data_IF_507118626505
#
_entry.id   IF_507118626505
#
_cell.length_a   1.000
_cell.length_b   1.000
_cell.length_c   1.000
_cell.angle_alpha   90.00
_cell.angle_beta   90.00
_cell.angle_gamma   90.00
#
_symmetry.space_group_name_H-M   'P 1'
#
loop_
_entity.id
_entity.type
_entity.pdbx_description
1 polymer ?
#
# COMPACT_ATOMS: atom_id res chain seq x y z
N UNK A 1 -29.20 20.31 -16.43
CA UNK A 1 -28.61 19.07 -17.36
C UNK A 1 -28.02 18.15 -16.52
N UNK A 2 -28.24 17.01 -17.02
CA UNK A 2 -27.95 15.56 -16.51
C UNK A 2 -26.36 15.36 -16.41
N UNK A 3 -25.84 14.90 -16.00
CA UNK A 3 -24.56 15.05 -15.46
C UNK A 3 -24.08 13.60 -16.17
N UNK A 4 -23.76 13.54 -17.57
CA UNK A 4 -23.04 12.17 -18.26
C UNK A 4 -21.94 11.81 -18.17
N UNK A 5 -21.40 10.84 -17.37
CA UNK A 5 -20.10 10.24 -17.21
C UNK A 5 -19.16 9.46 -18.55
N UNK A 6 -18.29 9.56 -18.33
CA UNK A 6 -17.78 8.55 -19.53
C UNK A 6 -16.71 8.07 -18.71
N UNK A 7 -16.70 6.52 -18.45
CA UNK A 7 -15.70 5.59 -17.83
C UNK A 7 -14.35 5.15 -18.74
N UNK A 8 -13.54 5.60 -18.34
CA UNK A 8 -12.47 4.89 -19.39
C UNK A 8 -11.59 3.75 -18.72
N UNK A 9 -11.67 2.37 -19.70
CA UNK A 9 -11.07 1.52 -19.37
C UNK A 9 -12.29 0.52 -18.81
N UNK A 10 -12.46 -0.68 -19.05
CA UNK A 10 -13.66 -1.81 -18.66
C UNK A 10 -12.23 -2.55 -17.46
N UNK A 11 -11.88 -1.95 -16.49
CA UNK A 11 -11.15 -2.95 -15.50
C UNK A 11 -11.89 -2.96 -14.42
N UNK A 12 -11.22 -3.40 -13.24
CA UNK A 12 -12.37 -3.62 -11.62
C UNK A 12 -12.72 -1.96 -11.36
N UNK A 13 -11.96 -1.39 -11.26
CA UNK A 13 -12.20 0.13 -10.87
C UNK A 13 -13.34 0.83 -12.04
N UNK A 14 -13.00 0.52 -13.37
CA UNK A 14 -14.05 0.93 -14.34
C UNK A 14 -15.46 0.30 -14.24
N UNK A 15 -15.47 -1.01 -14.09
CA UNK A 15 -16.63 -1.41 -13.27
C UNK A 15 -17.39 -0.81 -12.40
N UNK A 16 -16.51 -1.01 -11.24
CA UNK A 16 -17.11 -0.19 -10.21
C UNK A 16 -17.55 1.18 -10.17
N UNK A 17 -16.83 2.06 -11.24
CA UNK A 17 -17.12 3.84 -11.51
C UNK A 17 -18.76 3.46 -11.88
N UNK A 18 -18.98 2.34 -12.87
CA UNK A 18 -19.86 2.07 -14.06
C UNK A 18 -21.36 1.94 -12.81
N UNK A 19 -21.00 0.45 -11.83
CA UNK A 19 -21.64 0.16 -10.52
C UNK A 19 -22.55 1.64 -10.13
N UNK A 20 -21.69 2.51 -9.30
CA UNK A 20 -21.75 3.53 -8.49
C UNK A 20 -23.05 4.87 -9.34
N UNK A 21 -22.27 5.00 -10.53
CA UNK A 21 -23.03 5.99 -11.47
C UNK A 21 -24.71 5.26 -11.65
N UNK A 22 -24.50 4.18 -12.08
CA UNK A 22 -25.62 3.17 -12.45
C UNK A 22 -26.72 3.30 -10.99
N UNK A 23 -26.29 3.44 -9.96
CA UNK A 23 -27.04 2.95 -8.66
C UNK A 23 -27.24 4.83 -8.44
N UNK A 24 -26.46 5.64 -8.66
CA UNK A 24 -26.77 6.83 -8.38
C UNK A 24 -28.08 7.72 -9.61
N UNK A 25 -28.37 6.70 -10.52
CA UNK A 25 -29.12 7.28 -11.48
C UNK A 25 -28.45 8.09 -12.74
N UNK A 26 -27.19 7.97 -12.70
CA UNK A 26 -26.29 9.27 -13.30
C UNK A 26 -25.91 8.12 -14.89
N UNK A 27 -25.75 8.88 -15.83
CA UNK A 27 -26.04 8.92 -17.14
C UNK A 27 -24.39 8.32 -17.84
N UNK A 28 -24.06 7.12 -17.34
CA UNK A 28 -22.80 6.87 -17.80
C UNK A 28 -22.40 6.07 -19.45
N UNK A 29 -21.67 6.07 -19.99
CA UNK A 29 -20.92 5.71 -20.92
C UNK A 29 -19.50 5.30 -20.67
N UNK A 30 -19.10 3.79 -21.47
CA UNK A 30 -17.83 3.49 -20.97
C UNK A 30 -17.05 3.47 -22.45
N UNK A 31 -15.63 3.91 -22.54
CA UNK A 31 -14.41 3.49 -23.55
C UNK A 31 -13.66 2.88 -22.98
N UNK A 32 -12.84 1.53 -24.27
CA UNK A 32 -12.01 1.13 -23.55
C UNK A 32 -11.22 0.79 -25.15
N UNK A 33 -10.04 1.05 -25.32
CA UNK A 33 -8.87 0.98 -25.98
C UNK A 33 -8.50 -0.26 -27.17
N UNK A 34 -9.00 -1.50 -25.67
CA UNK A 34 -9.47 -2.77 -26.56
C UNK A 34 -10.37 -2.80 -27.41
N UNK A 35 -9.99 -3.77 -28.28
CA UNK A 35 -11.09 -4.33 -29.29
C UNK A 35 -12.24 -5.20 -28.98
N UNK A 36 -12.06 -6.10 -27.88
CA UNK A 36 -12.63 -7.49 -27.35
C UNK A 36 -11.96 -7.40 -25.90
N UNK A 37 -12.40 -6.39 -24.98
CA UNK A 37 -11.81 -6.31 -23.11
C UNK A 37 -12.95 -7.77 -22.72
N UNK A 38 -11.72 -8.35 -22.24
CA UNK A 38 -12.09 -10.18 -21.83
C UNK A 38 -13.29 -9.53 -20.76
N UNK A 39 -13.66 -8.50 -19.86
CA UNK A 39 -14.80 -8.21 -18.85
C UNK A 39 -16.17 -7.66 -20.17
N UNK A 40 -15.71 -7.80 -20.94
CA UNK A 40 -17.21 -7.16 -22.33
C UNK A 40 -18.13 -7.40 -22.33
N UNK A 41 -18.00 -9.13 -22.42
CA UNK A 41 -19.37 -10.13 -22.12
C UNK A 41 -20.10 -10.04 -20.93
N UNK A 42 -19.47 -9.98 -19.94
CA UNK A 42 -20.24 -10.19 -18.79
C UNK A 42 -20.75 -8.69 -18.41
N UNK A 43 -20.08 -7.62 -18.62
CA UNK A 43 -20.50 -6.54 -18.64
C UNK A 43 -21.60 -5.96 -19.13
N UNK A 44 -21.74 -6.23 -20.35
CA UNK A 44 -23.01 -5.98 -21.18
C UNK A 44 -24.06 -6.62 -20.86
N UNK A 45 -24.23 -8.03 -20.41
CA UNK A 45 -25.27 -8.87 -19.53
C UNK A 45 -25.72 -8.07 -18.35
N UNK A 46 -24.37 -7.78 -17.58
CA UNK A 46 -25.10 -6.61 -16.48
C UNK A 46 -25.81 -5.49 -16.36
N UNK A 47 -25.04 -4.96 -17.62
CA UNK A 47 -25.53 -3.27 -17.61
C UNK A 47 -26.00 -3.05 -19.16
N UNK A 48 -27.20 -3.88 -19.87
CA UNK A 48 -27.83 -3.81 -21.09
C UNK A 48 -27.76 -2.29 -21.59
N UNK A 49 -28.36 -1.08 -20.77
CA UNK A 49 -28.02 -0.05 -21.09
C UNK A 49 -27.51 0.88 -21.18
N UNK A 50 -25.85 0.33 -20.74
CA UNK A 50 -24.79 1.11 -20.82
C UNK A 50 -23.97 0.54 -22.15
N UNK A 51 -24.06 2.05 -22.67
CA UNK A 51 -23.24 2.08 -24.19
C UNK A 51 -21.46 1.73 -24.03
N UNK A 52 -20.91 1.07 -25.37
CA UNK A 52 -19.77 0.58 -24.62
C UNK A 52 -19.02 1.03 -25.92
N UNK A 53 -17.83 1.56 -25.94
CA UNK A 53 -17.25 2.17 -27.43
C UNK A 53 -16.16 1.33 -27.37
N UNK A 54 -15.22 0.33 -28.04
CA UNK A 54 -14.05 -0.22 -28.02
C UNK A 54 -13.29 0.13 -29.12
N UNK A 55 -12.05 0.21 -29.12
CA UNK A 55 -11.01 0.06 -29.86
C UNK A 55 -10.66 1.65 -30.28
N UNK A 56 -10.66 2.13 -31.69
CA UNK A 56 -10.19 3.60 -31.86
C UNK A 56 -10.80 4.64 -31.07
N UNK A 57 -10.45 5.97 -30.30
CA UNK A 57 -11.24 6.40 -29.99
C UNK A 57 -11.92 7.82 -30.63
N UNK A 58 -12.94 8.29 -30.26
CA UNK A 58 -13.01 9.42 -31.44
C UNK A 58 -14.04 10.81 -30.31
N UNK A 59 -13.71 11.87 -30.72
CA UNK A 59 -13.93 12.76 -30.12
C UNK A 59 -15.19 12.73 -29.55
N UNK A 60 -16.47 12.53 -30.57
CA UNK A 60 -17.79 12.50 -30.58
C UNK A 60 -18.08 11.81 -28.85
N UNK A 61 -17.46 10.80 -28.49
CA UNK A 61 -17.94 10.32 -26.98
C UNK A 61 -17.68 10.95 -25.87
N UNK A 62 -17.22 12.59 -26.14
CA UNK A 62 -16.78 13.76 -25.32
C UNK A 62 -18.13 14.30 -25.18
N UNK A 63 -19.17 13.90 -26.78
CA UNK A 63 -20.51 15.35 -25.99
C UNK A 63 -20.85 14.95 -25.40
N UNK A 64 -21.48 15.93 -24.57
CA UNK A 64 -22.52 15.83 -23.39
C UNK A 64 -22.09 15.39 -22.09
N UNK A 65 -20.62 14.96 -22.33
CA UNK A 65 -20.17 14.65 -21.13
C UNK A 65 -19.65 15.79 -20.45
N UNK A 66 -19.96 15.62 -18.90
CA UNK A 66 -19.40 16.88 -18.10
C UNK A 66 -18.57 16.01 -17.36
N UNK A 67 -18.08 14.92 -16.89
CA UNK A 67 -16.89 13.93 -16.05
C UNK A 67 -16.15 13.14 -16.92
N UNK A 68 -15.22 12.65 -16.98
CA UNK A 68 -14.52 11.77 -17.60
C UNK A 68 -14.06 11.08 -16.31
N UNK A 69 -13.98 9.68 -16.15
CA UNK A 69 -13.70 8.67 -15.23
C UNK A 69 -12.55 8.09 -15.29
N UNK A 70 -11.33 7.86 -15.07
CA UNK A 70 -10.09 7.31 -15.10
C UNK A 70 -9.67 5.39 -14.88
N UNK A 71 -9.53 4.62 -14.70
CA UNK A 71 -9.27 3.79 -14.45
C UNK A 71 -7.80 4.05 -13.90
N UNK A 72 -7.76 3.73 -12.94
CA UNK A 72 -5.72 3.80 -12.77
C UNK A 72 -4.99 3.11 -13.43
N UNK A 73 -5.04 1.67 -14.14
CA UNK A 73 -3.82 1.03 -14.88
C UNK A 73 -3.72 1.99 -15.67
N UNK A 74 -3.94 3.14 -16.73
CA UNK A 74 -4.20 4.15 -17.89
C UNK A 74 -2.94 4.76 -17.61
N UNK A 75 -1.71 5.00 -18.25
CA UNK A 75 -1.04 6.36 -18.00
C UNK A 75 -1.32 7.38 -19.20
N UNK A 76 -1.23 8.25 -17.65
CA UNK A 76 -1.97 9.79 -18.83
C UNK A 76 -0.86 10.09 -19.98
N UNK A 77 0.22 9.35 -19.97
CA UNK A 77 1.59 9.91 -20.80
C UNK A 77 1.34 9.36 -21.88
N UNK A 78 0.49 8.03 -22.02
CA UNK A 78 0.08 7.18 -23.24
C UNK A 78 -1.23 7.34 -24.16
N UNK A 79 -0.95 7.06 -25.30
CA UNK A 79 -2.17 7.24 -26.15
C UNK A 79 -3.11 5.96 -25.72
N UNK A 80 -4.53 6.16 -26.03
CA UNK A 80 -4.92 7.23 -26.56
C UNK A 80 -5.43 8.38 -25.32
N UNK A 81 -4.77 7.86 -24.14
CA UNK A 81 -5.40 8.31 -22.88
C UNK A 81 -4.75 10.26 -22.98
N UNK A 82 -3.73 10.03 -23.28
CA UNK A 82 -3.36 11.53 -23.59
C UNK A 82 -4.41 12.31 -23.97
N UNK A 83 -4.39 11.78 -25.77
CA UNK A 83 -4.93 12.90 -26.36
C UNK A 83 -6.48 13.21 -26.02
N UNK A 84 -6.97 11.85 -25.03
CA UNK A 84 -8.76 11.91 -24.52
C UNK A 84 -8.58 13.10 -23.19
N UNK A 85 -7.53 12.84 -22.49
CA UNK A 85 -7.27 13.88 -21.52
C UNK A 85 -7.07 15.58 -21.79
N UNK A 86 -6.33 15.46 -22.86
CA UNK A 86 -6.46 17.04 -23.49
C UNK A 86 -7.51 17.34 -24.07
N UNK A 87 -8.33 17.01 -24.65
CA UNK A 87 -9.15 16.96 -25.14
C UNK A 87 -10.32 17.08 -24.45
N UNK A 88 -10.92 16.12 -23.20
CA UNK A 88 -11.28 16.88 -21.99
C UNK A 88 -11.26 18.23 -21.61
N UNK A 89 -10.04 18.42 -21.43
CA UNK A 89 -9.64 19.50 -20.60
C UNK A 89 -10.19 20.68 -21.67
N UNK A 90 -9.22 20.95 -23.10
CA UNK A 90 -9.75 21.48 -24.32
C UNK A 90 -11.56 22.12 -23.88
N UNK A 91 -11.99 21.11 -23.66
CA UNK A 91 -13.63 21.08 -23.44
C UNK A 91 -14.37 21.99 -21.95
N UNK A 92 -13.47 21.82 -20.98
CA UNK A 92 -13.85 22.13 -19.48
C UNK A 92 -14.03 20.75 -18.83
N UNK A 93 -14.36 19.88 -19.49
CA UNK A 93 -14.78 18.40 -18.64
C UNK A 93 -13.91 18.04 -17.70
N UNK A 94 -14.13 18.06 -16.26
CA UNK A 94 -13.49 17.30 -15.37
C UNK A 94 -12.98 15.92 -15.24
N UNK A 95 -11.79 15.41 -15.19
CA UNK A 95 -11.14 14.05 -15.66
C UNK A 95 -10.49 13.80 -13.83
N UNK A 96 -11.46 12.85 -13.43
CA UNK A 96 -10.98 12.53 -11.94
C UNK A 96 -11.15 10.69 -12.01
N UNK A 97 -10.20 10.28 -10.68
CA UNK A 97 -10.11 8.79 -10.57
C UNK A 97 -10.64 8.32 -9.54
N UNK A 98 -11.15 7.00 -9.63
CA UNK A 98 -11.94 6.37 -8.68
C UNK A 98 -12.12 7.02 -6.96
N UNK A 99 -10.73 7.24 -6.52
CA UNK A 99 -10.94 7.91 -5.57
C UNK A 99 -11.62 9.63 -5.14
N UNK A 100 -11.09 9.68 -6.15
CA UNK A 100 -11.94 11.62 -6.10
C UNK A 100 -13.72 11.39 -6.33
N UNK A 101 -13.93 10.59 -7.29
CA UNK A 101 -15.11 9.73 -6.95
C UNK A 101 -15.79 9.37 -5.41
N UNK A 102 -14.93 8.02 -5.26
CA UNK A 102 -15.42 8.12 -3.82
C UNK A 102 -15.24 9.13 -2.77
N UNK A 103 -14.15 10.12 -2.34
CA UNK A 103 -14.51 10.70 -1.52
C UNK A 103 -15.39 11.29 -1.73
N UNK A 104 -16.19 12.33 -2.96
CA UNK A 104 -17.34 13.11 -2.94
C UNK A 104 -18.55 12.04 -2.70
N UNK A 105 -18.25 10.91 -2.85
CA UNK A 105 -19.95 10.07 -2.24
C UNK A 105 -19.51 9.70 -0.96
N UNK A 106 -18.65 9.48 -0.61
CA UNK A 106 -18.90 10.14 1.52
C UNK A 106 -19.16 11.18 1.93
N UNK A 107 -18.84 12.47 1.06
CA UNK A 107 -19.43 13.61 1.46
C UNK A 107 -20.73 13.62 0.86
N UNK A 108 -21.13 13.47 0.25
CA UNK A 108 -22.53 13.24 -0.69
C UNK A 108 -23.30 12.55 0.73
N UNK A 109 -22.76 11.30 0.84
CA UNK A 109 -23.55 10.37 2.02
C UNK A 109 -23.65 11.16 3.85
N UNK A 110 -22.98 12.05 3.63
CA UNK A 110 -22.44 12.72 5.15
C UNK A 110 -23.91 14.04 4.97
N UNK A 111 -23.91 14.48 3.74
CA UNK A 111 -24.91 15.83 3.72
C UNK A 111 -26.65 15.15 3.22
N UNK A 112 -26.80 13.96 3.29
CA UNK A 112 -27.85 13.33 3.07
C UNK A 112 -28.75 12.77 4.19
N UNK A 113 -29.72 13.20 4.62
CA UNK A 113 -30.65 13.30 5.56
C UNK A 113 -30.81 11.63 5.80
N UNK A 114 -30.89 10.26 4.96
CA UNK A 114 -31.32 9.12 5.13
C UNK A 114 -30.24 8.41 5.86
N UNK A 115 -28.86 8.92 5.98
CA UNK A 115 -27.77 8.06 6.50
C UNK A 115 -27.20 8.89 7.82
N UNK A 116 -28.22 9.79 8.54
CA UNK A 116 -28.21 10.30 9.51
C UNK A 116 -26.33 10.99 9.78
N UNK A 117 -26.08 11.84 8.74
CA UNK A 117 -24.84 12.30 8.98
C UNK A 117 -23.57 11.53 8.79
N UNK A 118 -23.84 10.36 8.14
CA UNK A 118 -22.65 9.50 7.55
C UNK A 118 -21.10 9.92 7.72
N UNK A 119 -20.16 10.06 8.68
CA UNK A 119 -18.73 10.48 8.90
C UNK A 119 -17.53 9.47 9.03
N UNK A 120 -17.34 8.37 8.40
CA UNK A 120 -16.53 7.07 8.81
C UNK A 120 -15.15 7.92 8.93
N UNK A 121 -14.28 7.50 9.53
CA UNK A 121 -12.97 7.49 9.84
C UNK A 121 -12.06 7.60 8.71
N UNK A 122 -11.27 7.66 7.79
CA UNK A 122 -10.83 7.41 6.29
C UNK A 122 -9.19 7.19 6.95
N UNK A 123 -8.73 5.90 6.42
CA UNK A 123 -6.70 5.92 7.24
C UNK A 123 -6.56 5.32 5.42
N UNK A 124 -5.37 6.20 5.15
CA UNK A 124 -4.72 5.93 3.74
C UNK A 124 -3.40 5.37 3.48
N UNK A 125 -3.08 4.18 3.04
CA UNK A 125 -1.81 3.66 3.17
C UNK A 125 -1.47 3.65 1.90
N UNK A 126 0.09 4.42 1.17
CA UNK A 126 0.75 4.35 -0.01
C UNK A 126 2.20 3.83 0.36
N UNK A 127 2.92 3.49 -0.66
CA UNK A 127 4.05 3.40 -0.45
C UNK A 127 4.97 2.64 -1.37
N UNK A 128 6.23 2.11 -1.78
CA UNK A 128 6.59 1.07 -2.75
C UNK A 128 6.10 -0.10 -1.98
N UNK A 129 6.41 -0.89 -0.92
CA UNK A 129 6.73 -1.85 -0.56
C UNK A 129 5.88 -1.56 0.71
N UNK A 130 5.24 -2.76 1.60
CA UNK A 130 4.83 -3.07 2.66
C UNK A 130 3.29 -2.50 2.57
N UNK A 131 2.37 -1.86 1.28
CA UNK A 131 0.98 -1.34 1.66
C UNK A 131 -0.02 -2.43 2.01
N UNK A 132 0.12 -3.73 1.11
CA UNK A 132 -1.24 -4.34 1.61
C UNK A 132 -0.91 -5.11 2.98
N UNK A 133 0.14 -5.04 3.70
CA UNK A 133 0.37 -5.39 5.27
C UNK A 133 0.15 -4.65 5.59
N UNK A 134 0.73 -3.51 5.25
CA UNK A 134 0.34 -2.44 6.40
C UNK A 134 -1.86 -1.86 6.78
N UNK A 135 -2.03 -2.39 5.33
CA UNK A 135 -3.80 -1.88 5.33
C UNK A 135 -4.21 -2.93 5.99
N UNK A 136 -3.72 -4.16 5.14
CA UNK A 136 -4.80 -5.29 6.26
C UNK A 136 -4.36 -5.66 7.56
N UNK A 137 -3.24 -5.21 8.31
CA UNK A 137 -2.90 -4.82 9.62
C UNK A 137 -3.48 -3.43 10.40
N UNK A 138 -3.78 -2.50 10.16
CA UNK A 138 -4.67 -1.48 10.31
C UNK A 138 -5.93 -2.25 10.09
N UNK A 139 -6.41 -2.65 9.32
CA UNK A 139 -7.87 -3.18 9.30
C UNK A 139 -8.09 -4.47 10.65
N UNK A 140 -7.01 -4.80 10.59
CA UNK A 140 -7.48 -6.07 11.71
C UNK A 140 -7.61 -5.59 12.90
N UNK A 141 -6.50 -4.21 12.96
CA UNK A 141 -6.50 -3.58 14.44
C UNK A 141 -7.43 -3.08 14.77
N UNK A 142 -8.59 -2.18 13.70
CA UNK A 142 -9.72 -1.83 13.95
C UNK A 142 -10.74 -2.41 14.48
N UNK A 143 -10.55 -3.92 13.77
CA UNK A 143 -11.66 -5.39 14.40
C UNK A 143 -11.27 -5.19 15.59
N UNK A 144 -10.21 -5.58 15.91
CA UNK A 144 -9.59 -5.46 17.62
C UNK A 144 -10.01 -4.83 18.29
N UNK A 145 -9.84 -3.40 17.79
CA UNK A 145 -10.15 -2.50 18.30
C UNK A 145 -12.15 -1.75 19.24
N UNK A 146 -12.65 -2.94 17.83
CA UNK A 146 -13.96 -3.18 18.35
C UNK A 146 -15.02 -2.15 17.53
N UNK A 147 -14.38 -1.80 16.51
CA UNK A 147 -14.68 -0.93 15.35
C UNK A 147 -15.12 -1.26 14.23
N UNK A 148 -16.44 -1.00 13.49
CA UNK A 148 -16.65 -1.58 12.10
C UNK A 148 -16.13 -0.86 10.72
N UNK A 149 -15.29 -1.70 10.16
CA UNK A 149 -14.02 -1.79 8.95
C UNK A 149 -14.12 -2.39 7.90
N UNK A 150 -13.88 -1.38 6.70
CA UNK A 150 -13.94 -1.94 5.59
C UNK A 150 -12.25 -1.61 4.71
N UNK A 151 -11.62 -2.34 4.09
CA UNK A 151 -10.69 -2.20 3.56
C UNK A 151 -10.96 -2.23 2.24
N UNK A 152 -10.40 -1.08 1.30
CA UNK A 152 -10.70 -1.40 -0.05
C UNK A 152 -9.43 -0.86 -1.06
N UNK A 153 -9.36 -0.21 -2.20
CA UNK A 153 -8.55 0.36 -2.84
C UNK A 153 -7.92 -0.67 -4.43
N UNK A 154 -6.47 -0.47 -4.09
CA UNK A 154 -5.38 -1.06 -4.66
C UNK A 154 -5.38 -3.16 -4.53
N UNK A 155 -6.44 -2.69 -3.46
CA UNK A 155 -6.58 -4.39 -3.09
C UNK A 155 -8.18 -4.62 -3.73
N UNK A 156 -8.57 -5.80 -3.78
CA UNK A 156 -9.78 -5.85 -4.28
C UNK A 156 -10.56 -6.24 -2.79
N UNK A 157 -11.83 -5.46 -2.18
CA UNK A 157 -12.28 -4.96 -3.60
C UNK A 157 -11.87 -3.42 -3.72
N UNK A 158 -12.30 -3.20 -4.70
CA UNK A 158 -12.00 -1.43 -5.18
C UNK A 158 -12.97 -0.98 -4.27
N UNK A 159 -12.31 0.89 -4.28
CA UNK A 159 -12.85 1.50 -3.34
C UNK A 159 -14.60 2.08 -4.17
N UNK A 160 -15.39 2.10 -4.87
CA UNK A 160 -16.72 1.71 -5.19
C UNK A 160 -17.07 1.04 -5.58
N UNK A 161 -16.36 -0.54 -5.57
CA UNK A 161 -17.05 -1.66 -5.60
C UNK A 161 -17.85 -1.81 -3.74
N UNK A 162 -16.48 -1.65 -3.15
CA UNK A 162 -16.88 -1.94 -1.65
C UNK A 162 -17.64 -1.13 -1.24
N UNK A 163 -18.06 0.68 -1.51
CA UNK A 163 -19.00 1.25 -1.21
C UNK A 163 -20.79 0.88 -1.48
N UNK A 164 -20.49 0.57 -3.24
CA UNK A 164 -21.60 0.14 -3.34
C UNK A 164 -22.68 -1.36 -2.27
N UNK A 165 -21.80 -2.45 -1.86
CA UNK A 165 -21.85 -3.33 -1.79
C UNK A 165 -21.97 -3.06 0.00
N UNK A 166 -21.66 -1.90 0.84
CA UNK A 166 -21.72 -2.05 1.52
C UNK A 166 -23.64 -1.18 2.14
N UNK A 167 -23.33 -0.16 0.91
CA UNK A 167 -24.88 0.15 0.68
C UNK A 167 -25.99 -0.50 0.71
N UNK A 168 -25.68 -1.23 -0.09
CA UNK A 168 -26.68 -2.81 -0.11
C UNK A 168 -26.73 -3.54 0.93
N UNK A 169 -26.05 -3.68 1.29
CA UNK A 169 -26.07 -4.67 3.10
C UNK A 169 -26.71 -3.36 3.75
N UNK A 170 -26.75 -2.40 4.18
CA UNK A 170 -26.95 -1.59 5.41
C UNK A 170 -25.88 -1.13 5.81
N UNK A 171 -24.97 -1.67 5.83
CA UNK A 171 -23.51 -1.86 6.69
C UNK A 171 -22.22 -1.16 6.32
N UNK A 172 -22.85 0.20 6.28
CA UNK A 172 -21.51 1.23 6.63
C UNK A 172 -20.39 1.16 7.03
N UNK A 173 -19.14 1.17 7.13
CA UNK A 173 -18.48 1.30 8.07
C UNK A 173 -17.78 2.44 8.68
N UNK A 174 -17.43 1.98 10.22
CA UNK A 174 -16.94 2.93 10.85
C UNK A 174 -15.61 3.79 10.12
N UNK A 175 -14.94 3.03 9.41
CA UNK A 175 -13.73 3.32 9.70
C UNK A 175 -13.61 2.92 8.09
N UNK A 176 -12.88 3.70 6.70
CA UNK A 176 -12.31 2.67 5.66
C UNK A 176 -11.14 2.74 6.03
N UNK A 177 -10.24 2.10 5.72
CA UNK A 177 -8.34 1.35 5.67
C UNK A 177 -8.71 1.49 4.16
N UNK A 178 -7.73 2.69 3.17
CA UNK A 178 -7.38 2.27 1.64
C UNK A 178 -6.16 1.72 1.41
N UNK A 179 -5.83 0.73 0.59
CA UNK A 179 -4.78 0.86 -0.22
C UNK A 179 -4.57 1.98 -1.25
N UNK A 180 -3.66 2.39 -1.38
CA UNK A 180 -3.74 3.45 -2.85
C UNK A 180 -2.11 3.45 -3.32
N UNK A 181 -2.29 2.81 -4.73
CA UNK A 181 -1.63 3.21 -5.22
C UNK A 181 -1.28 4.76 -6.01
N UNK A 182 0.21 4.81 -6.45
CA UNK A 182 0.42 6.13 -7.41
C UNK A 182 -0.67 6.95 -8.35
N UNK A 183 -1.19 5.57 -8.86
CA UNK A 183 -1.56 5.70 -9.94
C UNK A 183 -2.72 5.97 -9.68
N UNK A 184 -3.84 5.89 -8.45
CA UNK A 184 -4.87 6.25 -8.23
C UNK A 184 -4.69 7.36 -7.35
N UNK A 185 -3.81 8.02 -7.27
CA UNK A 185 -2.92 9.19 -6.23
C UNK A 185 -2.52 10.38 -7.21
N UNK A 186 -2.36 9.98 -8.42
CA UNK A 186 -1.99 10.95 -9.42
C UNK A 186 -3.39 11.57 -9.34
N UNK A 187 -4.70 10.94 -9.63
CA UNK A 187 -5.78 11.90 -9.96
C UNK A 187 -6.76 11.97 -8.74
N UNK A 188 -6.68 11.74 -7.69
CA UNK A 188 -7.01 12.34 -5.94
C UNK A 188 -7.71 13.01 -5.87
N UNK A 189 -7.53 14.30 -6.90
CA UNK A 189 -7.56 15.96 -6.55
C UNK A 189 -7.70 16.61 -7.74
N UNK A 190 -9.53 16.96 -7.76
CA UNK A 190 -9.75 17.64 -8.51
C UNK A 190 -9.80 19.57 -8.14
N UNK A 191 -10.49 19.96 -9.13
CA UNK A 191 -10.46 21.93 -8.11
C UNK A 191 -11.58 21.85 -7.62
N UNK A 192 -12.61 20.76 -7.51
CA UNK A 192 -13.47 21.07 -6.51
C UNK A 192 -13.58 20.04 -5.23
N UNK A 193 -12.87 18.60 -5.42
CA UNK A 193 -13.02 17.85 -4.63
C UNK A 193 -11.18 17.33 -3.84
N UNK A 194 -11.06 17.49 -2.97
CA UNK A 194 -9.61 16.97 -2.18
C UNK A 194 -9.46 15.92 -1.53
N UNK A 195 -8.80 14.89 -2.00
CA UNK A 195 -8.79 13.62 -0.64
C UNK A 195 -8.15 14.23 0.50
N UNK A 196 -8.91 14.24 1.27
CA UNK A 196 -8.75 14.67 2.67
C UNK A 196 -8.99 13.93 3.87
N UNK A 197 -7.78 12.26 3.78
CA UNK A 197 -8.16 11.65 5.02
C UNK A 197 -8.15 11.64 6.27
N UNK A 198 -8.52 10.88 7.53
CA UNK A 198 -8.06 11.31 8.66
C UNK A 198 -6.77 11.06 9.26
N UNK A 199 -6.09 10.08 8.99
CA UNK A 199 -4.78 9.95 8.80
C UNK A 199 -4.32 9.35 7.17
N UNK A 200 -2.63 9.35 7.45
CA UNK A 200 -2.51 8.66 5.89
C UNK A 200 -0.75 8.38 5.89
N UNK A 201 0.06 7.38 5.71
CA UNK A 201 1.16 7.44 5.51
C UNK A 201 1.93 6.97 4.11
N UNK A 202 3.07 7.47 3.76
CA UNK A 202 4.11 6.77 2.82
C UNK A 202 4.96 6.11 3.58
N UNK A 203 4.72 4.98 3.18
CA UNK A 203 5.54 4.26 3.83
C UNK A 203 7.28 3.92 3.59
N UNK A 204 7.53 4.20 2.49
CA UNK A 204 8.53 3.89 1.80
C UNK A 204 8.44 4.29 0.30
N UNK A 205 9.77 4.62 -0.35
CA UNK A 205 9.84 4.91 -1.62
C UNK A 205 10.75 4.24 -2.17
N UNK A 206 10.99 3.32 -2.91
CA UNK A 206 12.44 2.92 -4.06
C UNK A 206 11.72 3.25 -5.44
N UNK A 207 12.94 2.82 -6.23
CA UNK A 207 12.62 2.90 -8.06
C UNK A 207 11.44 1.74 -8.33
N UNK A 208 10.34 2.06 -8.96
CA UNK A 208 8.98 1.46 -9.18
C UNK A 208 7.95 1.80 -10.31
N UNK A 209 7.40 2.03 -11.07
CA UNK A 209 6.59 2.15 -12.08
C UNK A 209 6.76 3.35 -12.96
N UNK A 210 8.44 3.40 -13.50
CA UNK A 210 8.90 4.15 -14.15
C UNK A 210 8.08 4.04 -15.56
N UNK A 211 7.90 3.31 -16.07
CA UNK A 211 6.88 2.69 -17.17
C UNK A 211 5.42 3.49 -17.37
N UNK A 212 4.97 3.68 -16.22
CA UNK A 212 4.01 4.82 -16.43
C UNK A 212 4.15 6.18 -15.79
N UNK A 213 5.13 6.18 -14.61
CA UNK A 213 5.59 8.08 -14.19
C UNK A 213 6.73 8.04 -15.25
N UNK A 214 7.22 9.21 -15.59
CA UNK A 214 8.27 10.23 -16.00
C UNK A 214 9.43 9.63 -15.34
N UNK A 215 9.29 10.03 -14.18
CA UNK A 215 10.66 10.03 -13.56
C UNK A 215 10.20 9.22 -12.13
N UNK A 216 11.49 9.25 -11.00
CA UNK A 216 10.76 9.20 -9.13
C UNK A 216 10.64 10.94 -8.52
N UNK A 217 10.35 12.00 -9.14
CA UNK A 217 10.14 13.30 -8.80
C UNK A 217 8.31 12.92 -9.05
N UNK A 218 7.75 12.70 -10.09
CA UNK A 218 6.58 12.57 -10.73
C UNK A 218 5.87 11.72 -9.63
N UNK A 219 6.66 10.25 -9.59
CA UNK A 219 6.36 9.15 -8.67
C UNK A 219 5.70 9.32 -7.11
N UNK A 220 7.46 10.05 -6.23
CA UNK A 220 7.08 10.77 -5.15
C UNK A 220 5.84 11.80 -4.59
N UNK A 221 5.75 12.69 -6.01
CA UNK A 221 4.58 13.81 -6.00
C UNK A 221 3.48 13.25 -5.73
N UNK A 222 2.82 11.94 -7.11
CA UNK A 222 1.91 11.54 -6.93
C UNK A 222 1.03 10.84 -5.68
N UNK A 223 2.16 10.14 -4.99
CA UNK A 223 2.43 9.48 -3.43
C UNK A 223 1.83 10.89 -2.58
N UNK A 224 2.78 11.54 -2.32
CA UNK A 224 2.44 12.76 -1.50
C UNK A 224 1.17 13.52 -1.41
N UNK A 225 0.30 12.92 -3.02
CA UNK A 225 -1.22 13.76 -2.88
C UNK A 225 -1.94 12.48 -1.60
N UNK A 226 -1.49 11.54 -1.34
CA UNK A 226 -2.30 11.14 0.01
C UNK A 226 -2.29 12.25 1.08
N UNK A 227 -1.75 12.59 1.41
CA UNK A 227 -1.94 14.24 2.75
C UNK A 227 -2.64 15.27 1.94
N UNK A 228 -3.92 15.18 2.61
CA UNK A 228 -5.02 16.47 2.26
C UNK A 228 -4.68 17.44 3.35
N UNK A 229 -5.22 18.61 3.67
CA UNK A 229 -5.04 19.75 4.29
C UNK A 229 -4.61 19.31 6.15
N UNK A 230 -5.83 18.78 6.31
CA UNK A 230 -6.07 18.41 7.62
C UNK A 230 -6.08 16.83 8.03
N UNK A 231 -5.10 16.30 7.04
CA UNK A 231 -4.32 15.12 7.32
C UNK A 231 -3.45 14.55 8.41
N UNK A 232 -3.61 13.49 9.48
CA UNK A 232 -2.50 13.60 10.51
C UNK A 232 -1.38 12.58 9.45
N UNK A 233 -0.32 13.09 9.68
CA UNK A 233 1.14 12.87 8.35
C UNK A 233 1.62 11.44 9.47
N UNK A 234 1.56 10.20 9.34
CA UNK A 234 2.71 9.10 9.35
C UNK A 234 3.80 8.87 8.72
N UNK A 235 4.85 9.41 9.03
CA UNK A 235 6.13 9.75 8.03
C UNK A 235 6.78 8.44 9.07
N UNK A 236 7.54 7.87 7.46
CA UNK A 236 9.01 7.12 8.01
C UNK A 236 9.96 8.35 8.00
N UNK A 237 10.59 8.00 9.00
CA UNK A 237 11.95 9.13 9.37
C UNK A 237 12.94 8.35 9.20
N UNK A 238 13.53 7.32 8.47
CA UNK A 238 14.41 6.45 7.53
C UNK A 238 14.32 6.22 6.60
N UNK A 239 13.21 6.89 5.97
CA UNK A 239 13.24 7.50 4.59
C UNK A 239 13.45 9.30 4.16
N UNK A 240 14.08 9.52 3.76
CA UNK A 240 14.28 10.95 3.75
C UNK A 240 13.26 11.46 2.88
N UNK A 241 13.32 10.57 1.31
CA UNK A 241 11.76 11.44 0.66
C UNK A 241 10.57 11.38 1.55
N UNK A 242 10.07 10.27 2.13
CA UNK A 242 9.27 10.26 3.05
C UNK A 242 9.05 11.57 4.34
N UNK A 243 9.98 11.64 4.69
CA UNK A 243 10.36 12.60 5.89
C UNK A 243 10.42 13.88 5.23
N UNK A 244 10.65 13.94 4.17
CA UNK A 244 10.26 15.37 3.34
C UNK A 244 8.98 15.90 2.89
N UNK A 245 8.28 15.13 2.92
CA UNK A 245 6.87 14.96 2.65
C UNK A 245 6.16 16.11 3.81
N UNK A 246 6.92 16.41 4.87
CA UNK A 246 5.84 17.01 6.58
C UNK A 246 5.07 18.22 5.76
N UNK A 247 4.05 18.50 5.92
CA UNK A 247 3.87 19.83 5.77
C UNK A 247 3.92 20.62 7.33
N UNK A 248 3.99 21.76 7.23
CA UNK A 248 3.79 23.37 8.06
C UNK A 248 2.34 23.15 8.61
N UNK A 249 2.33 22.70 9.87
CA UNK A 249 1.45 23.37 10.59
C UNK A 249 0.45 21.56 10.63
N UNK A 250 1.11 20.50 10.10
CA UNK A 250 0.55 18.96 10.09
C UNK A 250 0.62 18.38 11.56
N UNK A 251 -0.55 18.38 11.73
CA UNK A 251 0.02 16.69 12.68
C UNK A 251 0.73 15.65 12.49
N UNK A 252 2.02 15.15 12.78
CA UNK A 252 2.75 14.42 12.54
C UNK A 252 2.89 13.54 13.56
N UNK A 253 2.97 12.18 13.39
CA UNK A 253 3.35 11.35 13.52
C UNK A 253 4.65 10.55 13.05
N UNK A 254 5.72 9.92 13.50
CA UNK A 254 6.74 9.04 12.98
C UNK A 254 6.67 7.82 13.50
N UNK A 255 7.24 6.68 12.51
CA UNK A 255 8.32 5.99 12.52
C UNK A 255 9.38 5.41 12.05
N UNK A 256 10.33 4.60 12.95
CA UNK A 256 11.56 4.40 12.36
C UNK A 256 12.29 3.17 12.84
N UNK A 257 13.73 2.57 12.87
CA UNK A 257 14.06 1.92 13.70
C UNK A 257 14.68 1.94 14.42
N UNK A 258 15.27 3.57 14.56
CA UNK A 258 15.65 4.52 16.21
C UNK A 258 14.68 4.05 16.81
N UNK A 259 15.25 4.61 18.22
CA UNK A 259 14.50 4.99 19.83
C UNK A 259 14.12 6.23 19.31
N UNK A 260 12.81 6.10 19.97
CA UNK A 260 12.00 7.72 19.42
C UNK A 260 12.48 8.85 20.73
N UNK A 261 12.72 9.92 20.20
CA UNK A 261 13.16 11.03 20.46
C UNK A 261 12.50 11.82 21.13
N UNK A 262 11.15 12.14 20.16
CA UNK A 262 9.62 13.17 20.20
C UNK A 262 8.47 12.63 20.65
N UNK A 263 7.46 13.52 21.16
CA UNK A 263 6.47 13.16 21.13
C UNK A 263 5.65 12.37 20.14
N UNK A 264 5.26 11.52 19.98
CA UNK A 264 4.58 10.89 18.98
C UNK A 264 5.41 9.88 17.89
N UNK A 265 6.35 9.62 17.85
CA UNK A 265 7.22 8.82 17.29
C UNK A 265 7.34 7.51 18.06
N UNK A 266 7.50 6.70 17.01
CA UNK A 266 7.42 5.23 17.18
C UNK A 266 8.67 4.39 16.59
N UNK A 267 9.43 3.72 17.50
CA UNK A 267 10.58 2.99 17.35
C UNK A 267 10.95 1.58 17.57
N UNK A 268 12.14 1.16 17.58
CA UNK A 268 12.45 -0.08 18.08
C UNK A 268 13.97 0.07 19.24
N UNK A 269 13.57 -0.30 20.59
CA UNK A 269 14.09 -0.04 21.65
C UNK A 269 15.00 -0.99 21.66
N UNK A 270 16.08 -1.03 22.38
CA UNK A 270 16.74 -2.35 22.60
C UNK A 270 17.26 -2.41 24.05
N UNK A 271 17.06 -3.51 24.49
CA UNK A 271 17.95 -4.02 25.79
C UNK A 271 19.43 -4.19 25.90
N UNK A 272 20.06 -3.49 26.13
CA UNK A 272 21.76 -3.83 26.52
C UNK A 272 22.70 -3.24 25.65
N UNK A 273 23.56 -3.23 25.89
CA UNK A 273 24.95 -2.96 24.70
C UNK A 273 25.27 -3.91 24.09
N UNK A 274 25.07 -4.18 22.57
CA UNK A 274 25.37 -4.70 21.96
C UNK A 274 25.78 -6.07 21.55
N UNK A 275 25.01 -6.92 22.65
CA UNK A 275 25.29 -8.34 22.32
C UNK A 275 24.35 -9.31 21.58
N UNK A 276 24.58 -10.48 20.84
CA UNK A 276 24.20 -11.07 19.77
C UNK A 276 21.99 -11.19 20.28
N UNK A 277 22.01 -10.91 21.20
CA UNK A 277 20.80 -11.68 22.52
C UNK A 277 20.02 -10.35 22.56
N UNK A 278 19.79 -9.34 22.08
CA UNK A 278 19.62 -8.31 22.32
C UNK A 278 17.63 -7.72 22.40
N UNK A 279 17.17 -8.16 23.19
CA UNK A 279 15.47 -8.09 22.93
C UNK A 279 15.10 -7.13 22.36
N UNK A 280 14.51 -6.73 21.02
CA UNK A 280 14.11 -5.65 20.55
C UNK A 280 12.58 -5.56 20.92
N UNK A 281 12.38 -4.19 21.41
CA UNK A 281 10.80 -3.54 21.06
C UNK A 281 10.29 -2.89 20.59
N UNK A 282 8.87 -2.69 20.54
CA UNK A 282 7.78 -1.74 19.84
C UNK A 282 8.15 -0.76 20.95
N UNK A 283 8.46 0.27 20.58
CA UNK A 283 8.09 1.56 21.45
C UNK A 283 7.46 2.81 20.87
N UNK A 284 6.96 3.69 21.76
CA UNK A 284 6.79 4.96 21.28
C UNK A 284 7.29 6.02 22.40
N UNK A 285 7.33 7.44 21.92
CA UNK A 285 7.82 8.40 23.05
C UNK A 285 6.29 9.26 23.44
N UNK A 286 6.42 9.34 24.56
CA UNK A 286 5.03 10.01 24.95
C UNK A 286 5.40 10.94 25.89
N UNK A 287 4.56 12.30 26.25
CA UNK A 287 4.82 13.22 27.29
C UNK A 287 5.02 12.48 28.34
N UNK A 288 6.01 12.60 29.77
CA UNK A 288 5.55 12.49 30.89
C UNK A 288 5.13 13.91 31.97
N UNK A 289 3.81 13.78 31.79
CA UNK A 289 3.03 14.24 32.91
C UNK A 289 3.54 14.47 34.42
N UNK A 290 4.38 13.12 34.76
CA UNK A 290 4.24 12.82 35.99
C UNK A 290 5.32 14.01 36.88
N UNK A 291 5.47 14.90 36.35
CA UNK A 291 6.34 15.82 36.90
C UNK A 291 5.56 17.45 37.03
N UNK A 292 4.46 17.50 36.24
CA UNK A 292 4.51 18.67 35.32
C UNK A 292 2.83 19.35 36.25
N UNK A 293 3.87 20.20 37.63
CA UNK A 293 3.15 21.12 38.48
C UNK A 293 2.16 22.12 37.65
N UNK A 294 0.77 21.95 38.15
CA UNK A 294 -0.45 22.88 37.54
C UNK A 294 -0.13 24.01 37.69
N UNK A 295 0.07 24.72 36.28
CA UNK A 295 0.20 25.92 35.60
C UNK A 295 -0.44 26.73 36.53
N UNK A 296 0.45 27.63 36.99
CA UNK A 296 -0.11 29.07 37.53
C UNK A 296 -0.30 30.13 36.39
N UNK A 297 -1.55 30.47 36.27
CA UNK A 297 -1.43 31.70 35.70
C UNK A 297 -0.12 32.84 35.13
N UNK A 298 0.12 32.90 33.63
CA UNK A 298 1.18 33.76 33.28
C UNK A 298 2.89 32.93 32.97
N UNK A 299 2.85 31.89 33.72
CA UNK A 299 4.42 31.19 33.10
C UNK A 299 4.73 30.79 32.23
N UNK A 300 5.48 30.48 31.64
CA UNK A 300 6.01 29.94 29.71
C UNK A 300 5.65 28.23 29.95
N UNK A 301 5.51 27.93 28.52
CA UNK A 301 5.11 26.77 28.26
C UNK A 301 6.09 25.89 28.86
N UNK A 302 6.62 25.15 29.90
CA UNK A 302 7.23 23.67 29.91
C UNK A 302 7.34 22.45 29.32
N UNK A 303 7.77 22.36 28.20
CA UNK A 303 8.05 21.14 27.79
C UNK A 303 7.87 19.99 28.15
N UNK A 304 6.81 19.03 28.64
CA UNK A 304 7.16 17.89 29.75
C UNK A 304 8.31 17.20 29.27
N UNK A 305 9.06 16.29 29.92
CA UNK A 305 9.70 15.79 29.53
C UNK A 305 9.47 14.51 29.02
N UNK A 306 10.52 13.84 28.29
CA UNK A 306 9.84 12.72 27.30
C UNK A 306 10.04 11.30 28.09
N UNK A 307 9.24 10.18 27.85
CA UNK A 307 9.58 9.21 28.17
C UNK A 307 8.81 7.90 26.96
N UNK A 308 9.69 7.50 26.75
CA UNK A 308 9.86 5.98 25.72
C UNK A 308 9.18 4.80 26.66
N UNK A 309 8.06 4.94 26.15
CA UNK A 309 7.18 3.89 26.84
C UNK A 309 7.25 2.26 25.45
N UNK A 310 8.05 0.91 25.94
CA UNK A 310 8.18 -0.46 25.58
C UNK A 310 6.77 -0.75 25.76
N UNK A 311 6.52 -1.03 24.22
CA UNK A 311 4.75 -1.55 23.87
C UNK A 311 4.51 -2.98 24.15
N UNK A 312 5.44 -3.79 22.95
CA UNK A 312 5.55 -5.16 22.97
C UNK A 312 7.10 -5.75 22.35
N UNK A 313 7.65 -6.66 22.96
CA UNK A 313 8.98 -7.32 22.36
C UNK A 313 8.01 -7.68 20.68
N UNK A 314 9.41 -7.36 19.70
CA UNK A 314 9.42 -7.62 17.75
C UNK A 314 9.09 -8.93 18.10
N UNK A 315 9.43 -10.23 18.90
CA UNK A 315 9.62 -11.52 18.70
C UNK A 315 7.94 -12.17 19.04
N UNK A 316 7.24 -11.48 19.97
CA UNK A 316 5.72 -11.76 19.78
C UNK A 316 5.28 -11.56 18.77
N UNK A 317 5.24 -11.11 17.57
CA UNK A 317 4.94 -10.35 16.57
C UNK A 317 4.88 -12.16 15.79
N UNK A 318 3.88 -12.56 14.87
CA UNK A 318 3.58 -13.56 14.33
C UNK A 318 4.65 -13.36 13.17
N UNK A 319 4.22 -11.82 12.33
CA UNK A 319 4.64 -11.56 11.00
C UNK A 319 6.45 -10.97 11.50
N UNK A 320 7.28 -12.12 10.67
CA UNK A 320 8.65 -12.25 11.21
C UNK A 320 9.54 -10.90 10.32
N UNK A 321 10.87 -10.34 10.61
CA UNK A 321 11.53 -9.48 10.33
C UNK A 321 11.57 -7.96 10.59
N UNK A 322 12.22 -7.19 10.46
CA UNK A 322 12.41 -5.93 10.87
C UNK A 322 11.43 -5.15 9.74
N UNK A 323 11.63 -5.21 9.08
CA UNK A 323 10.64 -4.61 8.38
C UNK A 323 9.15 -4.80 8.80
N UNK A 324 8.73 -6.00 8.85
CA UNK A 324 7.21 -6.11 9.33
C UNK A 324 7.03 -5.10 11.22
N UNK A 325 8.14 -5.44 11.96
CA UNK A 325 8.05 -4.78 12.94
C UNK A 325 7.72 -2.97 12.35
N UNK A 326 8.66 -2.37 11.00
CA UNK A 326 8.33 -1.58 10.79
C UNK A 326 7.23 -1.14 10.70
N UNK A 327 5.97 -1.96 9.83
CA UNK A 327 4.81 -2.50 9.39
C UNK A 327 4.18 -1.96 10.48
N UNK A 328 4.29 -2.56 11.63
CA UNK A 328 3.35 -2.88 12.55
C UNK A 328 3.71 -1.20 13.46
N UNK A 329 4.66 -0.76 13.36
CA UNK A 329 4.71 0.73 14.24
C UNK A 329 3.69 2.05 12.53
N UNK A 330 3.74 1.52 11.78
CA UNK A 330 3.02 2.45 10.95
C UNK A 330 1.58 2.46 11.19
N UNK A 331 1.22 0.72 11.43
CA UNK A 331 -0.04 0.21 11.54
C UNK A 331 -0.82 1.24 12.39
N UNK A 332 -0.04 1.17 13.83
CA UNK A 332 -0.01 1.37 14.95
C UNK A 332 -0.48 2.80 15.09
N UNK A 333 0.61 3.35 14.78
CA UNK A 333 0.45 5.38 14.04
C UNK A 333 -1.06 5.61 13.65
N UNK A 334 -0.78 4.86 12.63
CA UNK A 334 -2.48 5.22 11.82
C UNK A 334 -3.98 5.30 12.91
N UNK A 335 -3.69 3.99 13.61
CA UNK A 335 -4.74 3.40 14.58
C UNK A 335 -4.80 4.51 15.58
N UNK A 336 -3.98 5.42 16.33
CA UNK A 336 -3.62 5.93 17.14
C UNK A 336 -4.02 7.46 16.98
N UNK A 337 -3.59 7.72 15.44
CA UNK A 337 -4.47 9.24 14.59
C UNK A 337 -5.44 8.96 14.83
N UNK A 338 -6.41 8.20 15.14
CA UNK A 338 -8.23 8.60 15.09
C UNK A 338 -8.19 7.66 16.29
N UNK A 339 -7.38 8.15 17.58
CA UNK A 339 -7.53 7.97 19.16
C UNK A 339 -8.13 6.48 19.25
N UNK A 340 -8.25 5.44 18.69
CA UNK A 340 -7.81 3.91 19.12
C UNK A 340 -7.30 3.52 20.26
N UNK A 341 -7.94 3.02 21.63
CA UNK A 341 -7.03 2.52 22.52
C UNK A 341 -5.95 1.56 22.13
N UNK A 342 -5.11 1.82 22.78
CA UNK A 342 -3.75 1.18 22.61
C UNK A 342 -3.42 -0.04 22.90
N UNK A 343 -4.13 -0.39 24.10
CA UNK A 343 -4.30 -1.60 24.81
C UNK A 343 -4.84 -2.79 23.78
N UNK A 344 -5.47 -2.56 23.13
CA UNK A 344 -6.42 -3.46 22.57
C UNK A 344 -5.83 -3.56 21.20
N UNK A 345 -5.00 -2.50 20.22
CA UNK A 345 -4.03 -2.36 19.29
C UNK A 345 -3.00 -3.39 19.66
N UNK A 346 -2.29 -3.16 20.31
CA UNK A 346 -1.34 -4.19 20.72
C UNK A 346 -1.80 -5.33 21.06
N UNK A 347 -3.27 -6.39 21.26
CA UNK A 347 -3.51 -7.20 21.57
C UNK A 347 -3.10 -8.04 20.17
N UNK A 348 -4.10 -6.82 19.49
CA UNK A 348 -4.51 -7.43 18.07
C UNK A 348 -2.94 -7.83 16.95
N UNK A 349 -2.15 -7.01 17.43
CA UNK A 349 -0.92 -6.62 16.87
C UNK A 349 -0.58 -8.61 17.16
N UNK A 350 -0.43 -8.89 18.49
CA UNK A 350 0.05 -10.76 19.03
C UNK A 350 -0.67 -11.58 18.11
N UNK A 351 -2.07 -11.24 17.24
CA UNK A 351 -3.02 -12.52 16.81
C UNK A 351 -3.02 -12.04 15.66
N UNK A 352 -1.94 -11.02 14.78
CA UNK A 352 -2.07 -11.21 13.66
C UNK A 352 -0.91 -11.83 12.56
N UNK A 353 -1.24 -12.57 11.76
CA UNK A 353 -0.88 -13.78 11.08
C UNK A 353 -0.16 -13.29 9.68
N UNK A 354 -0.03 -12.18 9.34
CA UNK A 354 0.34 -11.96 8.20
C UNK A 354 -0.99 -12.29 7.31
N UNK A 355 -0.13 -11.32 5.48
CA UNK A 355 -1.49 -11.75 4.50
C UNK A 355 -0.71 -12.83 3.62
N UNK A 356 -1.45 -13.85 3.12
CA UNK A 356 -1.16 -14.49 1.93
C UNK A 356 0.12 -14.34 1.07
N UNK A 357 1.25 -15.28 0.59
CA UNK A 357 2.36 -15.21 -0.52
C UNK A 357 2.98 -13.55 0.52
N UNK A 358 2.93 -13.43 1.27
CA UNK A 358 4.26 -12.06 2.01
C UNK A 358 4.87 -12.76 3.02
N UNK A 359 6.08 -12.73 2.70
CA UNK A 359 7.22 -14.01 3.21
C UNK A 359 6.21 -14.76 4.80
N UNK A 360 5.11 -15.24 3.71
CA UNK A 360 4.16 -16.49 4.71
C UNK A 360 5.32 -17.68 4.80
N UNK A 361 5.27 -18.24 5.87
CA UNK A 361 5.62 -19.13 6.54
C UNK A 361 4.73 -20.39 6.34
N UNK A 362 5.51 -21.71 5.46
CA UNK A 362 4.40 -22.51 5.03
C UNK A 362 4.50 -23.55 5.68
N UNK A 363 5.80 -24.31 6.32
CA UNK A 363 6.28 -24.92 6.94
C UNK A 363 7.44 -25.37 7.43
N UNK A 364 7.72 -26.23 8.26
CA UNK A 364 9.06 -26.63 8.65
C UNK A 364 9.29 -28.10 8.11
N UNK A 365 10.47 -28.44 7.20
CA UNK A 365 10.65 -29.69 6.81
C UNK A 365 12.19 -29.76 6.93
N UNK A 366 12.24 -31.32 8.43
CA UNK A 366 13.54 -31.64 8.55
C UNK A 366 14.14 -30.59 9.00
N UNK A 367 14.00 -29.45 9.65
CA UNK A 367 14.63 -28.50 10.30
C UNK A 367 14.97 -27.27 9.36
N UNK A 368 14.38 -27.12 7.87
CA UNK A 368 14.01 -26.38 7.08
C UNK A 368 12.93 -25.64 7.11
N UNK A 369 12.63 -23.82 7.17
CA UNK A 369 11.74 -23.30 6.85
C UNK A 369 11.39 -22.71 5.71
N UNK A 370 10.17 -23.01 5.39
CA UNK A 370 10.13 -22.81 3.60
C UNK A 370 8.53 -21.31 3.93
N UNK A 371 9.08 -20.46 3.22
CA UNK A 371 8.36 -19.51 2.95
C UNK A 371 8.19 -19.21 1.78
N UNK A 372 6.95 -18.56 1.31
CA UNK A 372 6.43 -18.10 0.47
C UNK A 372 6.12 -16.28 0.43
N UNK A 373 7.03 -16.00 -0.68
CA UNK A 373 7.21 -13.71 -0.68
C UNK A 373 6.64 -14.31 -2.51
N UNK A 374 5.70 -14.83 -3.17
CA UNK A 374 5.72 -14.45 -4.32
C UNK A 374 4.86 -13.58 -4.53
N UNK A 375 4.56 -12.19 -3.60
CA UNK A 375 4.15 -11.34 -4.24
C UNK A 375 5.33 -10.43 -3.86
N UNK A 376 7.05 -10.80 -3.39
CA UNK A 376 7.94 -9.78 -3.37
C UNK A 376 8.83 -9.70 -4.89
N UNK A 377 7.86 -9.03 -5.77
CA UNK A 377 7.85 -8.35 -7.29
C UNK A 377 9.21 -7.36 -7.50
N UNK A 378 9.30 -7.15 -6.75
CA UNK A 378 10.96 -6.03 -6.98
C UNK A 378 11.96 -6.05 -5.98
N UNK A 379 12.97 -5.48 -5.88
CA UNK A 379 13.91 -5.51 -5.51
C UNK A 379 13.76 -5.00 -4.62
N UNK A 380 13.22 -4.30 -3.78
CA UNK A 380 13.23 -3.81 -2.44
C UNK A 380 12.66 -4.78 -1.03
N UNK A 381 11.45 -5.28 -2.36
CA UNK A 381 10.74 -6.04 -1.50
C UNK A 381 11.40 -7.70 -1.04
N UNK A 382 12.05 -8.19 -2.37
CA UNK A 382 13.01 -9.19 -1.74
C UNK A 382 14.07 -8.66 -0.73
N UNK A 383 14.92 -7.72 -1.03
CA UNK A 383 15.81 -7.44 -0.41
C UNK A 383 15.25 -7.48 1.53
N UNK A 384 13.98 -6.71 1.49
CA UNK A 384 14.03 -6.63 3.13
C UNK A 384 13.15 -7.89 3.44
N UNK A 385 13.01 -8.73 2.53
CA UNK A 385 12.47 -10.42 3.12
C UNK A 385 14.01 -11.15 3.13
N UNK A 386 15.14 -10.90 2.47
CA UNK A 386 16.09 -11.38 2.61
C UNK A 386 17.07 -11.22 4.14
N UNK A 387 16.88 -10.13 4.21
CA UNK A 387 17.26 -9.53 5.86
C UNK A 387 16.39 -9.61 6.47
N UNK A 388 15.28 -9.75 6.59
CA UNK A 388 14.24 -9.80 7.89
C UNK A 388 14.39 -11.52 8.08
N UNK A 389 14.24 -12.80 7.55
CA UNK A 389 14.38 -13.73 8.38
C UNK A 389 15.22 -14.08 9.14
N UNK A 390 16.20 -13.24 9.26
CA UNK A 390 17.61 -13.84 10.55
C UNK A 390 18.26 -15.08 10.57
N UNK A 391 18.01 -15.81 9.52
CA UNK A 391 18.77 -17.02 8.61
C UNK A 391 19.28 -17.70 7.91
N UNK A 392 20.09 -18.47 7.52
CA UNK A 392 20.73 -18.64 6.42
C UNK A 392 19.56 -19.28 5.48
N UNK A 393 19.63 -18.37 3.95
CA UNK A 393 18.73 -18.97 3.10
C UNK A 393 19.04 -19.66 1.49
N UNK A 394 18.25 -20.54 1.17
CA UNK A 394 18.27 -20.62 -0.48
C UNK A 394 16.95 -20.19 -0.83
N UNK A 395 17.65 -19.33 -1.63
CA UNK A 395 16.12 -18.18 -2.60
C UNK A 395 16.14 -18.60 -4.39
N UNK A 396 14.83 -18.70 -3.78
CA UNK A 396 14.28 -18.81 -5.59
C UNK A 396 14.08 -17.39 -5.94
N UNK A 397 14.30 -17.00 -7.10
CA UNK A 397 14.47 -15.65 -7.59
C UNK A 397 14.04 -16.06 -9.30
N UNK A 398 13.28 -14.97 -9.58
CA UNK A 398 13.77 -14.33 -10.88
C UNK A 398 11.98 -14.47 -11.79
N UNK A 399 12.05 -14.07 -12.97
CA UNK A 399 10.75 -13.59 -13.69
C UNK A 399 11.04 -12.40 -14.33
N UNK A 400 10.00 -11.66 -14.70
CA UNK A 400 10.99 -10.70 -15.95
C UNK A 400 10.58 -9.38 -14.90
N UNK A 401 11.65 -8.93 -14.52
CA UNK A 401 12.05 -8.16 -13.94
C UNK A 401 12.15 -6.54 -14.42
N UNK A 402 11.39 -6.73 -15.82
CA UNK A 402 11.27 -4.92 -16.72
C UNK A 402 12.01 -3.78 -16.02
N UNK A 403 13.17 -4.33 -16.50
CA UNK A 403 14.57 -3.52 -16.63
C UNK A 403 14.80 -2.72 -15.34
N UNK A 404 14.25 -3.75 -13.78
CA UNK A 404 15.02 -3.06 -13.14
C UNK A 404 16.91 -3.26 -12.65
N UNK A 405 17.05 -2.77 -11.99
CA UNK A 405 18.61 -3.13 -11.66
C UNK A 405 18.77 -4.31 -10.42
N UNK A 406 19.41 -5.18 -10.15
CA UNK A 406 19.30 -6.14 -9.14
C UNK A 406 20.60 -6.23 -8.13
N UNK A 407 21.62 -5.27 -8.80
CA UNK A 407 22.82 -5.19 -7.96
C UNK A 407 22.45 -4.15 -6.70
N UNK A 408 21.04 -3.61 -6.37
CA UNK A 408 21.06 -2.80 -4.92
C UNK A 408 21.02 -4.69 -4.10
N UNK A 409 20.98 -5.68 -4.38
CA UNK A 409 20.46 -7.11 -3.42
C UNK A 409 22.02 -7.75 -3.28
N UNK A 410 23.58 -7.33 -3.75
CA UNK A 410 24.51 -7.67 -3.78
C UNK A 410 24.49 -8.31 -2.23
N UNK A 411 24.82 -7.40 -1.55
CA UNK A 411 25.69 -7.09 0.07
C UNK A 411 24.89 -7.67 0.54
N UNK A 412 23.09 -8.23 0.49
CA UNK A 412 22.24 -8.73 0.78
C UNK A 412 22.57 -10.35 0.65
N UNK A 413 22.91 -10.54 -0.86
CA UNK A 413 22.55 -11.73 -0.80
C UNK A 413 24.17 -12.21 -0.67
N UNK A 414 25.17 -11.99 -0.93
CA UNK A 414 26.08 -12.21 -0.28
C UNK A 414 25.99 -12.83 1.32
N UNK A 415 25.98 -11.82 1.98
CA UNK A 415 25.51 -12.14 3.71
C UNK A 415 24.81 -13.07 3.81
N UNK A 416 23.52 -13.26 3.33
CA UNK A 416 22.28 -13.96 4.01
C UNK A 416 22.20 -15.66 3.01
N UNK A 417 22.41 -15.19 1.92
CA UNK A 417 22.00 -16.16 0.54
C UNK A 417 23.37 -17.28 0.82
N UNK A 418 22.77 -18.87 0.69
CA UNK A 418 23.85 -19.92 0.22
C UNK A 418 23.83 -20.29 -0.45
N UNK A 419 22.45 -20.06 -1.42
CA UNK A 419 22.36 -20.65 -3.05
C UNK A 419 21.12 -20.01 -3.48
N UNK A 420 21.19 -19.78 -4.72
CA UNK A 420 20.30 -19.16 -5.77
C UNK A 420 19.83 -20.26 -6.79
N UNK A 421 18.35 -20.65 -6.77
CA UNK A 421 17.48 -21.34 -8.16
C UNK A 421 17.46 -20.40 -8.73
N UNK A 422 17.58 -19.83 -9.88
CA UNK A 422 17.17 -18.86 -10.50
C UNK A 422 15.86 -19.56 -11.69
N UNK A 423 14.93 -18.49 -12.06
CA UNK A 423 13.80 -19.03 -12.72
C UNK A 423 13.71 -17.63 -13.52
N UNK A 424 12.88 -17.92 -15.17
CA UNK A 424 12.37 -17.10 -15.79
C UNK A 424 13.10 -16.18 -16.52
N UNK A 425 12.69 -14.70 -17.28
CA UNK A 425 13.62 -14.50 -18.36
C UNK A 425 14.65 -13.39 -18.19
N UNK A 426 14.58 -13.39 -16.98
CA UNK A 426 15.55 -12.20 -16.14
C UNK A 426 16.91 -13.02 -15.55
N UNK A 427 16.52 -14.56 -15.68
CA UNK A 427 17.88 -15.18 -14.31
C UNK A 427 18.99 -14.85 -15.16
N UNK A 428 19.55 -14.85 -16.16
CA UNK A 428 20.67 -14.37 -16.84
C UNK A 428 21.39 -12.96 -16.25
N UNK A 429 20.32 -11.99 -15.86
CA UNK A 429 19.94 -10.68 -15.81
C UNK A 429 21.00 -10.30 -13.94
N UNK A 430 19.90 -11.10 -13.51
CA UNK A 430 20.60 -11.57 -11.70
C UNK A 430 21.68 -12.32 -11.52
N UNK A 431 21.76 -13.57 -12.54
CA UNK A 431 23.17 -13.72 -12.16
C UNK A 431 24.51 -13.27 -12.49
N UNK A 432 24.09 -12.35 -13.62
CA UNK A 432 25.57 -11.22 -13.63
C UNK A 432 25.60 -9.96 -12.70
N UNK A 433 24.01 -9.67 -12.42
CA UNK A 433 24.42 -8.97 -11.07
C UNK A 433 24.72 -9.17 -9.83
N UNK A 434 24.89 -10.58 -9.72
CA UNK A 434 25.67 -11.04 -8.35
C UNK A 434 26.17 -11.93 -8.68
N UNK A 435 27.15 -12.05 -9.49
CA UNK A 435 28.45 -13.04 -10.15
C UNK A 435 29.55 -12.81 -9.35
N UNK A 436 30.07 -11.49 -8.77
CA UNK A 436 30.74 -11.13 -7.50
C UNK A 436 30.40 -11.13 -5.92
N UNK A 437 29.63 -12.12 -5.75
CA UNK A 437 29.16 -12.20 -4.49
C UNK A 437 29.55 -13.58 -3.80
N UNK A 438 29.73 -14.67 -4.84
CA UNK A 438 30.69 -15.84 -4.30
C UNK A 438 29.61 -16.77 -4.40
N UNK A 439 28.34 -16.75 -3.95
CA UNK A 439 27.12 -17.47 -3.89
C UNK A 439 27.07 -18.11 -5.08
N UNK A 440 26.40 -19.47 -5.06
CA UNK A 440 26.33 -20.47 -6.39
C UNK A 440 25.34 -20.35 -6.82
N UNK A 441 25.10 -20.15 -7.80
CA UNK A 441 23.74 -20.05 -8.67
C UNK A 441 23.65 -21.03 -9.84
N UNK A 442 21.91 -21.70 -9.83
CA UNK A 442 21.80 -22.50 -10.57
C UNK A 442 20.26 -21.91 -11.37
N UNK A 443 20.14 -22.16 -12.80
CA UNK A 443 19.07 -21.85 -13.78
C UNK A 443 18.14 -23.07 -14.09
N UNK A 444 17.09 -22.63 -13.61
CA UNK A 444 15.92 -24.01 -14.07
C UNK A 444 14.75 -22.99 -14.68
N UNK A 445 13.86 -24.30 -15.65
CA UNK A 445 12.86 -24.09 -16.62
C UNK A 445 11.81 -23.97 -15.91
N UNK A 446 11.62 -24.25 -14.47
CA UNK A 446 10.19 -24.62 -13.72
C UNK A 446 10.59 -24.06 -12.09
N UNK A 447 9.32 -23.40 -12.00
CA UNK A 447 9.28 -23.42 -10.55
C UNK A 447 9.13 -24.29 -9.29
N UNK A 448 8.91 -25.47 -9.76
CA UNK A 448 8.54 -26.38 -8.99
C UNK A 448 10.22 -27.39 -9.48
N UNK A 449 10.70 -26.95 -10.68
CA UNK A 449 12.41 -27.99 -10.50
C UNK A 449 12.80 -27.36 -9.76
N UNK A 450 12.81 -25.65 -9.14
CA UNK A 450 13.70 -24.89 -8.92
C UNK A 450 13.59 -24.58 -6.91
N UNK A 451 12.44 -25.82 -6.82
CA UNK A 451 11.37 -26.00 -5.10
C UNK A 451 11.93 -27.00 -5.16
N UNK A 452 12.35 -27.94 -6.10
CA UNK A 452 12.62 -29.42 -5.38
C UNK A 452 13.74 -29.26 -4.94
N UNK A 453 14.83 -28.57 -5.96
CA UNK A 453 16.45 -28.45 -6.07
C UNK A 453 16.76 -27.60 -4.54
N UNK A 454 15.82 -26.61 -4.29
CA UNK A 454 16.56 -26.06 -2.96
C UNK A 454 16.17 -26.91 -1.84
N UNK A 455 14.86 -27.47 -1.81
CA UNK A 455 14.27 -28.52 -0.77
C UNK A 455 15.44 -29.54 -0.29
N UNK A 456 15.85 -30.49 -1.36
CA UNK A 456 17.09 -30.92 -1.49
C UNK A 456 18.32 -30.89 -1.13
N UNK A 457 18.92 -29.55 -1.01
CA UNK A 457 19.92 -29.02 -0.72
C UNK A 457 20.03 -28.20 0.59
N UNK A 458 18.72 -27.29 0.90
CA UNK A 458 18.71 -27.02 2.00
C UNK A 458 18.98 -28.26 3.37
N UNK A 459 20.08 -27.17 4.20
CA UNK A 459 20.11 -27.54 5.12
C UNK A 459 19.80 -27.02 6.40
N UNK A 460 18.91 -28.14 7.76
CA UNK A 460 18.68 -27.99 8.75
C UNK A 460 19.08 -26.30 9.60
N UNK A 461 18.02 -25.75 9.98
CA UNK A 461 18.46 -24.14 10.61
C UNK A 461 18.38 -23.10 9.12
N UNK A 462 18.45 -23.84 7.69
CA UNK A 462 17.94 -22.57 6.68
C UNK A 462 17.00 -22.70 6.75
N UNK A 463 16.47 -21.55 5.59
CA UNK A 463 15.45 -21.22 4.99
C UNK A 463 15.36 -21.65 3.17
N UNK A 464 14.56 -21.97 3.19
CA UNK A 464 13.67 -21.92 1.29
C UNK A 464 13.05 -20.62 1.90
N UNK A 465 13.44 -19.72 0.40
CA UNK A 465 12.69 -18.77 0.35
C UNK A 465 12.18 -18.15 -1.08
N UNK A 466 11.19 -18.58 -1.83
CA UNK A 466 10.54 -18.13 -2.64
C UNK A 466 9.91 -16.52 -2.75
N UNK A 467 10.97 -15.35 -3.24
CA UNK A 467 11.00 -13.70 -2.99
C UNK A 467 11.27 -13.74 -4.40
N UNK A 468 10.03 -13.48 -5.78
CA UNK A 468 10.99 -13.53 -7.31
C UNK A 468 11.59 -12.21 -7.74
N UNK A 469 12.23 -10.85 -6.64
CA UNK A 469 12.21 -9.58 -6.85
C UNK A 469 12.16 -9.19 -8.58
N UNK A 470 11.02 -10.04 -9.06
CA UNK A 470 10.30 -9.68 -10.47
C UNK A 470 8.56 -10.03 -10.45
N UNK A 471 8.28 -9.39 -11.83
CA UNK A 471 7.15 -9.75 -11.94
C UNK A 471 6.99 -11.47 -12.45
N UNK A 472 5.59 -11.78 -12.27
CA UNK A 472 5.31 -13.05 -13.09
C UNK A 472 5.45 -12.85 -14.27
N UNK A 473 5.25 -14.02 -15.27
CA UNK A 473 5.16 -14.05 -16.73
C UNK A 473 3.46 -14.36 -16.64
#
# INVERSE_FOLDING_TARGET
MTQKQLVIGLGESGVAMVRYATRSSTPVSVYDSRQSPAALPAFTQRYPDVTVHCGDFSADYLDGVSEVLLSPGLSPHAEPLKTIIEQANARGIAVLGELAVFSRALSELHAHNGYNGYKPKVLAVTGTNGKTTVTSLTRHLCEAAGVSVLAAGNISPSMLDALCGALEQDALPQVWVLELSSFQLQFAQSNAIGFNPDAATVLNLSQDHLDWHVDMVEYTQAKAQVFGADTVQVLNRDDAAVNAMAKPNSRVLSFGVSVPTAVGQYGLWREGNHSAATMEWLSVAVADESGVEKKKRGQAEVVAPISVQRLMPTDALRIRGRHNAMNALAALALCRAIDLPLAKLLHGLRDYVGEPHRVQWIQNVNGVDFYDDSKGTNVGATLAAIEGLGQPIVLIAGGDGKGQDFTPMTDAVKAHVRFVCLIGKDADTIAQAWQGTGVAMQSFDTLESATLHAAQNAQSGQAVLLSPACASL
#
